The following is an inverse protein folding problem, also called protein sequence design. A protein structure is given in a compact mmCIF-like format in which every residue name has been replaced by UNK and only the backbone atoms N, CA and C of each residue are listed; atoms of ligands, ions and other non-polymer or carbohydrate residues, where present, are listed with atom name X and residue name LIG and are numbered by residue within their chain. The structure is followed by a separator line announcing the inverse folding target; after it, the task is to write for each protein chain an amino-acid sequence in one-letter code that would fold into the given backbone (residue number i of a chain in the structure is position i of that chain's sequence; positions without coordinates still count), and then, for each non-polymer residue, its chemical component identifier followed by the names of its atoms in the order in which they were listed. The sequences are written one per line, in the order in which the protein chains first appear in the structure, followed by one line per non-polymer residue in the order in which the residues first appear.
data_IF_826550105752
#
_entry.id   IF_826550105752
#
_cell.length_a   1.000
_cell.length_b   1.000
_cell.length_c   1.000
_cell.angle_alpha   90.00
_cell.angle_beta   90.00
_cell.angle_gamma   90.00
#
_symmetry.space_group_name_H-M   'P 1'
#
loop_
_entity.id
_entity.type
_entity.pdbx_description
1 polymer ?
#
# COMPACT_ATOMS: atom_id res chain seq x y z
N UNK A 1 26.58 33.17 20.61
CA UNK A 1 25.44 33.78 19.43
C UNK A 1 25.21 32.65 18.50
N UNK A 2 24.32 32.10 18.98
CA UNK A 2 23.97 30.53 18.58
C UNK A 2 22.39 30.77 17.51
N UNK A 3 22.99 30.44 16.51
CA UNK A 3 21.68 30.30 15.06
C UNK A 3 21.79 29.22 14.36
N UNK A 4 21.26 28.13 14.06
CA UNK A 4 19.79 27.96 14.27
C UNK A 4 19.47 26.67 13.52
N UNK A 5 19.53 25.45 14.14
CA UNK A 5 19.10 24.44 13.52
C UNK A 5 17.73 24.27 13.30
N UNK A 6 17.41 24.05 11.86
CA UNK A 6 16.39 24.51 11.01
C UNK A 6 16.32 23.83 9.02
N UNK A 7 16.90 22.50 9.00
CA UNK A 7 16.50 22.07 7.95
C UNK A 7 16.30 20.58 7.59
N UNK A 8 15.50 20.23 8.78
CA UNK A 8 15.08 18.68 8.92
C UNK A 8 13.71 17.81 8.86
N UNK A 9 13.00 18.90 8.33
CA UNK A 9 11.86 18.57 8.70
C UNK A 9 10.73 18.74 6.83
N UNK A 10 11.52 18.24 6.01
CA UNK A 10 10.76 18.04 4.74
C UNK A 10 10.69 16.71 4.29
N UNK A 11 10.26 15.55 5.33
CA UNK A 11 10.14 14.56 4.57
C UNK A 11 8.13 13.86 5.48
N UNK A 12 8.18 14.60 5.58
CA UNK A 12 6.54 14.40 6.21
C UNK A 12 5.44 13.89 5.30
N UNK A 13 5.53 12.45 5.89
CA UNK A 13 4.70 11.59 4.95
C UNK A 13 3.58 11.92 4.41
N UNK A 14 3.04 11.61 3.09
CA UNK A 14 2.03 11.62 2.54
C UNK A 14 0.75 11.43 3.18
N UNK A 15 0.25 11.46 4.29
CA UNK A 15 -1.00 12.01 5.04
C UNK A 15 -1.45 13.08 3.63
N UNK A 16 -2.38 11.95 2.37
CA UNK A 16 -3.41 12.66 1.98
C UNK A 16 -4.16 13.64 3.02
N UNK A 17 -4.26 14.67 2.61
CA UNK A 17 -5.24 15.66 3.71
C UNK A 17 -6.66 15.00 3.40
N UNK A 18 -7.23 14.69 4.10
CA UNK A 18 -8.42 13.99 3.85
C UNK A 18 -9.47 15.42 3.42
N UNK A 19 -9.96 14.62 2.36
CA UNK A 19 -10.88 15.53 1.43
C UNK A 19 -12.00 16.63 2.50
N UNK A 20 -12.28 17.52 2.43
CA UNK A 20 -13.13 18.63 3.44
C UNK A 20 -14.55 17.79 3.33
N UNK A 21 -14.51 16.84 4.60
CA UNK A 21 -15.98 16.09 4.81
C UNK A 21 -17.07 16.82 3.87
N UNK A 22 -17.72 16.21 3.01
CA UNK A 22 -18.87 16.57 2.10
C UNK A 22 -20.09 15.72 3.41
N UNK A 23 -19.89 16.73 4.79
CA UNK A 23 -21.13 16.30 5.91
C UNK A 23 -22.44 16.09 5.06
N UNK A 24 -22.65 15.21 4.37
CA UNK A 24 -24.14 14.46 4.30
C UNK A 24 -24.02 13.67 4.97
N UNK A 25 -25.02 14.03 5.91
CA UNK A 25 -25.38 12.16 7.14
C UNK A 25 -25.41 11.12 6.32
N UNK A 26 -24.72 9.91 6.38
CA UNK A 26 -24.58 9.01 5.97
C UNK A 26 -26.30 8.59 6.56
N UNK A 27 -26.88 8.59 5.14
CA UNK A 27 -28.48 7.33 5.86
C UNK A 27 -28.32 6.46 6.44
N UNK A 28 -28.75 6.10 7.47
CA UNK A 28 -29.04 4.88 8.42
C UNK A 28 -29.55 4.06 7.81
N UNK A 29 -28.52 3.07 7.54
CA UNK A 29 -28.23 1.34 6.34
C UNK A 29 -27.61 1.31 5.35
N UNK A 30 -26.75 1.98 4.62
CA UNK A 30 -26.17 2.07 3.93
C UNK A 30 -24.68 0.85 4.27
N UNK A 31 -24.54 -0.08 3.70
CA UNK A 31 -23.50 -1.33 4.01
C UNK A 31 -22.12 -0.53 2.99
N UNK A 32 -21.76 0.64 3.52
CA UNK A 32 -20.50 1.32 3.34
C UNK A 32 -19.85 0.95 4.33
N UNK A 33 -18.53 0.45 4.15
CA UNK A 33 -17.42 0.60 5.26
C UNK A 33 -17.36 2.32 6.19
N UNK A 34 -16.79 2.75 7.12
CA UNK A 34 -15.89 4.00 7.42
C UNK A 34 -14.61 4.37 6.51
N UNK A 35 -14.59 5.39 6.43
CA UNK A 35 -13.49 5.95 5.37
C UNK A 35 -13.47 5.40 3.67
N UNK A 36 -14.23 4.87 3.19
CA UNK A 36 -14.88 4.71 2.06
C UNK A 36 -15.00 5.94 1.45
N UNK A 37 -14.11 6.27 -0.07
CA UNK A 37 -14.50 7.70 -0.58
C UNK A 37 -15.50 7.37 -1.74
N UNK A 38 -16.26 8.15 -2.66
CA UNK A 38 -16.62 7.97 -4.09
C UNK A 38 -16.19 7.38 -5.09
N UNK A 39 -16.03 6.80 -5.63
CA UNK A 39 -15.46 6.38 -6.84
C UNK A 39 -15.89 7.12 -8.16
N UNK A 40 -14.62 7.67 -8.19
CA UNK A 40 -14.46 8.69 -9.75
C UNK A 40 -14.18 10.54 -9.17
N UNK A 41 -14.09 10.64 -7.82
CA UNK A 41 -14.25 12.12 -7.47
C UNK A 41 -12.34 12.20 -6.79
N UNK A 42 -11.87 11.06 -6.60
CA UNK A 42 -10.51 11.20 -5.90
C UNK A 42 -9.12 10.56 -6.61
N UNK A 43 -9.51 9.67 -7.71
CA UNK A 43 -8.86 9.20 -8.52
C UNK A 43 -7.06 9.45 -9.31
N UNK A 44 -8.10 10.69 -10.08
CA UNK A 44 -7.16 11.49 -10.46
C UNK A 44 -5.77 12.13 -9.83
N UNK A 45 -6.08 12.42 -8.52
CA UNK A 45 -4.76 12.66 -7.48
C UNK A 45 -4.21 12.30 -6.68
N UNK A 46 -5.06 10.62 -6.56
CA UNK A 46 -4.02 9.58 -5.83
C UNK A 46 -3.61 8.54 -7.53
N UNK A 47 -3.84 8.39 -8.27
CA UNK A 47 -2.85 7.79 -8.99
C UNK A 47 -1.63 8.65 -9.64
N UNK A 48 -0.61 7.86 -9.62
CA UNK A 48 0.76 8.72 -10.41
C UNK A 48 0.85 7.21 -11.38
N UNK A 49 1.66 8.08 -12.72
CA UNK A 49 2.12 6.80 -13.59
C UNK A 49 3.58 6.42 -13.07
N UNK A 50 3.60 5.17 -12.86
CA UNK A 50 5.13 4.67 -12.56
C UNK A 50 6.50 5.58 -13.39
N UNK A 51 7.61 5.97 -12.97
CA UNK A 51 8.62 6.06 -13.65
C UNK A 51 9.17 4.92 -14.35
N UNK A 52 10.10 5.01 -15.65
CA UNK A 52 10.81 3.93 -16.03
C UNK A 52 11.29 3.13 -15.06
N UNK A 53 11.12 1.84 -15.26
CA UNK A 53 11.97 0.38 -13.92
C UNK A 53 11.99 1.08 -12.79
N UNK A 54 10.52 1.70 -12.55
CA UNK A 54 10.22 1.70 -10.83
C UNK A 54 9.56 0.68 -10.37
N UNK A 55 8.60 0.18 -11.19
CA UNK A 55 8.34 -1.25 -10.72
C UNK A 55 9.01 -2.58 -10.49
N UNK A 56 9.65 -2.31 -11.46
CA UNK A 56 11.07 -3.53 -11.37
C UNK A 56 12.34 -3.34 -9.97
N UNK A 57 12.29 -1.86 -9.95
CA UNK A 57 13.13 -1.61 -9.02
C UNK A 57 12.34 -1.73 -7.56
N UNK A 58 10.91 -1.66 -7.25
CA UNK A 58 9.96 -1.90 -6.20
C UNK A 58 9.96 -3.43 -6.17
N UNK A 59 9.48 -4.23 -7.23
CA UNK A 59 9.50 -5.98 -6.57
C UNK A 59 10.84 -6.20 -6.45
N UNK A 60 12.14 -6.07 -7.20
CA UNK A 60 13.41 -6.04 -6.57
C UNK A 60 13.71 -6.01 -5.02
N UNK A 61 13.43 -4.92 -4.61
CA UNK A 61 13.59 -4.32 -3.15
C UNK A 61 12.45 -5.64 -2.19
N UNK A 62 11.25 -5.58 -2.93
CA UNK A 62 10.55 -6.43 -2.27
C UNK A 62 11.00 -7.91 -1.81
N UNK A 63 11.40 -8.18 -3.17
CA UNK A 63 12.43 -9.81 -2.88
C UNK A 63 13.23 -9.78 -1.62
N UNK A 64 14.29 -8.72 -1.99
CA UNK A 64 15.56 -8.69 -0.74
C UNK A 64 14.93 -8.10 0.46
N UNK A 65 13.74 -7.54 0.52
CA UNK A 65 13.24 -7.15 1.85
C UNK A 65 13.00 -8.89 2.47
N UNK A 66 12.16 -9.45 1.61
CA UNK A 66 11.53 -10.63 2.21
C UNK A 66 12.93 -11.77 2.71
N UNK A 67 13.88 -11.22 2.35
CA UNK A 67 14.70 -12.65 2.38
C UNK A 67 15.43 -11.53 3.36
N UNK A 68 15.54 -10.44 3.78
CA UNK A 68 16.17 -9.79 5.28
C UNK A 68 15.14 -9.80 6.18
N UNK A 69 13.47 -10.55 6.09
CA UNK A 69 13.20 -10.34 7.15
C UNK A 69 12.63 -12.18 7.21
N UNK A 70 12.88 -12.84 7.00
CA UNK A 70 13.86 -14.23 6.72
C UNK A 70 15.07 -14.76 7.40
N UNK A 71 15.76 -13.75 7.63
CA UNK A 71 17.55 -13.14 7.92
C UNK A 71 17.03 -13.02 9.59
N UNK A 72 16.49 -11.73 10.09
CA UNK A 72 16.03 -11.37 10.87
C UNK A 72 15.13 -12.03 11.94
N UNK A 73 14.44 -12.76 11.53
CA UNK A 73 13.64 -13.72 12.13
C UNK A 73 14.24 -14.99 12.49
N UNK A 74 15.24 -15.35 12.01
CA UNK A 74 16.15 -16.51 12.43
C UNK A 74 17.30 -15.89 13.87
N UNK A 75 18.02 -15.05 13.36
CA UNK A 75 18.72 -14.10 14.03
C UNK A 75 17.92 -13.75 15.66
N UNK A 76 17.02 -13.17 15.65
CA UNK A 76 15.98 -13.09 16.84
C UNK A 76 15.75 -14.17 17.20
N UNK A 77 15.30 -15.36 16.93
CA UNK A 77 15.27 -16.77 17.18
C UNK A 77 16.42 -17.17 18.20
N UNK A 78 17.62 -17.16 17.87
CA UNK A 78 19.01 -17.52 18.32
C UNK A 78 19.44 -17.06 18.98
N UNK A 79 19.39 -15.81 19.15
CA UNK A 79 19.84 -14.56 19.91
C UNK A 79 18.88 -14.13 21.24
N UNK A 80 17.89 -14.40 20.89
CA UNK A 80 16.69 -14.16 22.60
C UNK A 80 16.11 -12.53 22.13
N UNK A 81 16.37 -11.72 20.75
CA UNK A 81 16.33 -10.56 20.68
C UNK A 81 14.85 -10.34 20.33
N UNK A 82 14.61 -9.23 20.63
CA UNK A 82 13.02 -8.91 19.77
C UNK A 82 13.28 -7.62 19.25
N UNK A 83 12.53 -7.95 17.91
CA UNK A 83 12.09 -7.74 16.74
C UNK A 83 11.49 -5.99 16.63
N UNK A 84 12.74 -5.35 16.57
CA UNK A 84 12.16 -3.69 16.40
C UNK A 84 10.75 -3.76 15.41
N UNK A 85 9.38 -2.56 15.32
CA UNK A 85 8.46 -2.54 14.74
C UNK A 85 8.82 -3.14 13.07
N UNK A 86 9.68 -2.28 12.73
CA UNK A 86 10.06 -2.22 11.08
C UNK A 86 10.50 -3.67 11.20
N UNK A 87 11.19 -4.39 11.61
CA UNK A 87 12.02 -5.29 11.52
C UNK A 87 10.75 -6.95 11.78
N UNK A 88 9.64 -6.18 12.40
CA UNK A 88 8.48 -7.37 13.05
C UNK A 88 7.57 -7.06 11.36
N UNK A 89 7.56 -6.17 10.92
CA UNK A 89 6.97 -5.65 9.68
C UNK A 89 7.82 -6.55 8.25
N UNK A 90 8.75 -6.43 8.37
CA UNK A 90 9.88 -7.10 7.25
C UNK A 90 10.15 -8.67 7.07
N UNK A 91 9.64 -9.33 8.70
CA UNK A 91 9.37 -10.48 9.28
C UNK A 91 8.00 -11.12 9.08
N UNK A 92 7.41 -10.05 8.75
CA UNK A 92 6.13 -10.94 8.31
C UNK A 92 5.81 -10.97 6.93
N UNK A 93 6.18 -10.11 6.14
CA UNK A 93 6.32 -10.56 4.70
C UNK A 93 6.60 -12.30 4.59
N UNK A 94 5.81 -12.10 3.12
CA UNK A 94 5.51 -13.77 2.67
C UNK A 94 5.70 -13.84 1.20
N UNK A 95 5.87 -14.65 0.53
CA UNK A 95 5.93 -15.45 -0.56
C UNK A 95 4.40 -14.74 -1.49
N UNK A 96 3.57 -15.27 -0.97
CA UNK A 96 2.31 -14.40 -1.19
C UNK A 96 1.85 -13.09 -1.48
N UNK A 97 2.62 -12.42 -0.48
CA UNK A 97 2.45 -11.00 -0.07
C UNK A 97 3.40 -10.39 -1.70
N UNK A 98 4.31 -10.72 -1.63
CA UNK A 98 5.47 -10.67 -3.16
C UNK A 98 4.62 -10.61 -4.33
N UNK A 99 4.19 -11.88 -4.61
CA UNK A 99 3.32 -12.30 -5.79
C UNK A 99 2.10 -11.47 -5.90
N UNK A 100 1.59 -11.04 -5.16
CA UNK A 100 0.62 -9.93 -4.78
C UNK A 100 0.76 -8.58 -5.17
N UNK A 101 1.91 -8.42 -4.70
CA UNK A 101 2.51 -6.97 -5.17
C UNK A 101 3.62 -7.26 -6.52
N UNK A 102 3.86 -8.14 -6.60
CA UNK A 102 3.83 -8.00 -8.35
C UNK A 102 2.91 -8.25 -9.37
N UNK A 103 1.77 -9.06 -9.11
CA UNK A 103 0.82 -8.52 -9.77
C UNK A 103 -0.05 -6.95 -9.79
N UNK A 104 -0.10 -6.46 -8.79
CA UNK A 104 -0.36 -5.11 -8.17
C UNK A 104 0.60 -3.93 -9.41
N UNK A 105 2.06 -4.36 -9.19
CA UNK A 105 3.21 -3.09 -10.07
C UNK A 105 2.89 -3.88 -11.51
N UNK A 106 2.21 -4.61 -12.16
CA UNK A 106 2.30 -5.35 -13.67
C UNK A 106 0.83 -4.20 -13.90
N UNK A 107 0.19 -4.90 -12.98
CA UNK A 107 -1.49 -3.31 -13.58
C UNK A 107 -0.89 -2.17 -13.48
N UNK A 108 -0.20 -1.33 -12.63
CA UNK A 108 0.15 -0.30 -12.20
C UNK A 108 1.16 -0.02 -13.86
N UNK A 109 1.70 -0.88 -14.03
CA UNK A 109 2.94 -0.55 -14.82
C UNK A 109 1.61 -0.88 -16.70
N UNK A 110 0.75 -1.48 -17.09
CA UNK A 110 0.19 -1.61 -17.72
C UNK A 110 -0.55 -0.39 -18.43
N UNK A 111 -0.88 0.16 -16.74
CA UNK A 111 -2.83 1.34 -16.77
C UNK A 111 -2.29 2.33 -16.13
N UNK A 112 -0.73 2.76 -16.75
CA UNK A 112 -0.31 4.00 -15.97
C UNK A 112 -0.46 4.59 -14.75
N UNK A 113 -0.45 3.25 -13.65
CA UNK A 113 -0.60 3.50 -11.85
C UNK A 113 -2.17 3.46 -11.67
N UNK A 114 -2.94 3.34 -12.90
CA UNK A 114 -4.67 3.49 -11.88
C UNK A 114 -4.93 1.47 -11.79
N UNK A 115 -4.30 1.37 -10.64
CA UNK A 115 -4.81 0.28 -9.89
C UNK A 115 -5.86 0.41 -9.06
N UNK A 116 -7.14 -0.70 -9.17
CA UNK A 116 -8.49 -1.13 -9.10
C UNK A 116 -8.98 -2.42 -9.08
N UNK A 117 -8.14 -3.57 -8.92
CA UNK A 117 -8.46 -5.13 -9.44
C UNK A 117 -9.63 -5.20 -7.76
N UNK A 118 -10.32 -6.30 -8.25
CA UNK A 118 -10.99 -6.59 -7.00
C UNK A 118 -9.91 -7.99 -6.48
N UNK A 119 -10.97 -8.18 -5.32
CA UNK A 119 -10.22 -9.42 -4.34
C UNK A 119 -9.70 -10.72 -4.57
N UNK A 120 -11.28 -10.74 -6.32
CA UNK A 120 -11.54 -11.67 -7.22
C UNK A 120 -10.51 -11.92 -8.14
N UNK A 121 -9.90 -10.98 -8.59
CA UNK A 121 -9.49 -11.08 -9.69
C UNK A 121 -7.59 -11.31 -8.87
N UNK A 122 -7.50 -10.48 -8.08
CA UNK A 122 -6.16 -10.83 -7.47
C UNK A 122 -6.06 -12.44 -7.00
N UNK A 123 -6.78 -13.07 -6.58
CA UNK A 123 -6.92 -14.36 -6.28
C UNK A 123 -6.84 -15.02 -7.42
N UNK A 124 -7.54 -15.29 -8.71
CA UNK A 124 -7.79 -15.50 -10.05
C UNK A 124 -6.48 -15.30 -10.53
N UNK A 125 -5.41 -14.18 -10.82
CA UNK A 125 -3.92 -14.09 -11.26
C UNK A 125 -3.01 -14.68 -10.65
N UNK A 126 -3.15 -14.39 -8.73
CA UNK A 126 -2.20 -14.70 -8.39
C UNK A 126 -2.24 -16.44 -8.21
N UNK A 127 -3.44 -16.64 -8.18
CA UNK A 127 -3.93 -18.06 -7.94
C UNK A 127 -3.72 -18.73 -6.21
N UNK A 128 -3.94 -17.53 -5.27
CA UNK A 128 -4.25 -17.79 -4.34
C UNK A 128 -5.99 -17.45 -4.00
N UNK A 129 -5.59 -18.05 -2.30
CA UNK A 129 -7.38 -18.14 -1.58
C UNK A 129 -7.39 -16.14 -1.55
N UNK A 130 -8.55 -16.38 -1.77
CA UNK A 130 -9.04 -14.82 -1.30
C UNK A 130 -8.81 -14.49 0.26
N UNK A 131 -8.90 -14.86 0.77
CA UNK A 131 -8.63 -15.02 2.25
C UNK A 131 -7.08 -14.81 2.64
N UNK A 132 -6.18 -15.16 1.70
CA UNK A 132 -4.43 -15.08 1.85
C UNK A 132 -4.13 -13.78 1.31
N UNK A 133 -5.27 -13.64 -0.33
CA UNK A 133 -5.05 -11.94 -0.79
C UNK A 133 -5.34 -10.57 0.37
N UNK A 134 -6.36 -11.17 0.75
CA UNK A 134 -6.67 -10.26 1.94
C UNK A 134 -5.29 -10.04 2.88
N UNK A 135 -5.02 -11.09 2.99
CA UNK A 135 -3.60 -11.28 4.13
C UNK A 135 -2.53 -10.22 3.87
N UNK A 136 -2.44 -10.95 2.32
CA UNK A 136 -0.99 -10.22 1.81
C UNK A 136 -1.11 -8.98 1.37
N UNK A 137 -2.04 -8.02 1.24
CA UNK A 137 -2.58 -6.78 1.12
C UNK A 137 -2.46 -6.31 2.63
N UNK A 138 -3.16 -6.67 3.09
CA UNK A 138 -2.76 -6.24 4.80
C UNK A 138 -1.07 -6.05 4.90
N UNK A 139 -0.30 -7.16 4.88
CA UNK A 139 1.02 -7.54 5.15
C UNK A 139 1.96 -6.66 4.51
N UNK A 140 1.34 -6.12 3.24
CA UNK A 140 1.97 -4.99 2.07
C UNK A 140 1.53 -3.32 2.75
N UNK A 141 0.52 -3.30 3.68
CA UNK A 141 0.13 -1.97 3.74
C UNK A 141 0.93 -1.35 4.95
N UNK A 142 0.97 -2.52 6.08
CA UNK A 142 1.44 -2.44 7.60
C UNK A 142 3.16 -2.30 6.86
N UNK A 143 3.90 -3.18 6.08
CA UNK A 143 5.08 -2.55 5.54
C UNK A 143 5.33 -1.36 4.89
N UNK A 144 4.56 -0.75 4.16
CA UNK A 144 4.46 0.05 3.19
C UNK A 144 4.51 0.24 1.82
N UNK A 145 4.59 -1.13 1.64
CA UNK A 145 4.99 -1.07 -0.24
C UNK A 145 3.47 -0.67 -0.85
N UNK A 146 2.15 -0.81 -0.27
CA UNK A 146 1.02 -0.42 -0.67
C UNK A 146 0.39 1.01 0.12
N UNK A 147 -0.66 1.33 -0.99
CA UNK A 147 -1.60 2.33 -0.30
C UNK A 147 -2.90 2.18 -0.27
N UNK A 148 -4.30 1.68 -0.15
CA UNK A 148 -5.03 1.50 0.05
C UNK A 148 -6.16 2.01 0.52
N UNK A 149 -7.34 2.97 -0.92
CA UNK A 149 -8.29 3.33 -0.52
C UNK A 149 -9.44 2.97 -0.64
N UNK A 150 -10.19 2.78 -0.03
CA UNK A 150 -11.89 1.67 -0.11
C UNK A 150 -12.86 3.01 -0.80
N UNK A 151 -13.40 2.27 -2.22
CA UNK A 151 -13.88 3.32 -2.35
C UNK A 151 -15.77 2.35 -2.34
N UNK A 152 -16.38 3.23 -3.00
CA UNK A 152 -18.17 3.26 -2.89
C UNK A 152 -18.55 3.98 -4.41
N UNK A 153 -19.58 3.22 -5.00
CA UNK A 153 -20.23 4.06 -5.78
C UNK A 153 -22.17 4.74 -5.22
N UNK A 154 -22.62 5.34 -6.14
CA UNK A 154 -23.83 5.71 -6.21
C UNK A 154 -24.86 4.20 -7.23
N UNK A 155 -25.86 3.68 -6.85
CA UNK A 155 -26.28 2.55 -7.73
C UNK A 155 -28.00 2.94 -7.70
N UNK A 156 -28.42 3.38 -9.27
CA UNK A 156 -29.76 3.62 -9.37
C UNK A 156 -30.59 2.60 -8.76
N UNK A 157 -31.69 2.73 -8.09
CA UNK A 157 -32.76 1.64 -7.20
C UNK A 157 -33.70 2.43 -7.49
N UNK A 158 -34.90 1.63 -7.93
CA UNK A 158 -36.16 2.10 -7.77
C UNK A 158 -37.89 2.11 -6.93
N UNK A 159 -36.38 2.27 -5.66
CA UNK A 159 -36.90 2.98 -4.48
C UNK A 159 -36.56 4.41 -4.00
N UNK A 160 -37.37 5.20 -2.86
CA UNK A 160 -37.25 6.35 -2.23
C UNK A 160 -35.18 6.34 -2.03
N UNK A 161 -34.85 7.49 -2.29
CA UNK A 161 -33.42 7.94 -2.03
C UNK A 161 -32.32 6.86 -3.00
N UNK A 162 -31.06 7.76 -2.82
CA UNK A 162 -30.15 7.49 -3.26
C UNK A 162 -29.16 6.03 -2.50
N UNK A 163 -28.93 4.95 -3.24
CA UNK A 163 -28.21 3.85 -2.77
C UNK A 163 -26.74 3.47 -3.05
N UNK A 164 -25.86 3.49 -2.04
CA UNK A 164 -24.68 3.39 -2.55
C UNK A 164 -23.98 1.60 -2.19
N UNK A 165 -23.26 1.17 -2.89
CA UNK A 165 -22.42 -0.06 -2.62
C UNK A 165 -21.15 0.13 -2.67
N UNK A 166 -20.21 -0.79 -2.01
CA UNK A 166 -18.98 -1.10 -1.96
C UNK A 166 -18.42 -1.47 -3.51
N UNK A 167 -17.54 -0.83 -3.87
CA UNK A 167 -16.58 -0.94 -5.30
C UNK A 167 -15.63 -1.96 -4.79
N UNK A 168 -14.44 -1.82 -5.72
CA UNK A 168 -12.72 -1.99 -5.70
C UNK A 168 -12.05 -1.22 -4.94
N UNK A 169 -10.95 -1.69 -4.37
CA UNK A 169 -10.29 -0.65 -3.95
C UNK A 169 -9.45 -0.40 -4.62
N UNK A 170 -8.96 1.16 -4.41
CA UNK A 170 -7.95 1.43 -5.18
C UNK A 170 -6.16 1.50 -4.29
N UNK A 171 -5.52 1.02 -5.18
CA UNK A 171 -4.22 0.52 -4.71
C UNK A 171 -2.84 1.95 -5.26
N UNK A 172 -1.93 2.17 -4.73
CA UNK A 172 -0.98 2.50 -5.23
C UNK A 172 0.07 1.91 -4.40
N UNK A 173 1.17 1.74 -5.17
CA UNK A 173 2.89 0.69 -4.91
C UNK A 173 3.90 2.03 -4.74
N UNK A 174 4.41 1.72 -3.47
CA UNK A 174 5.43 2.88 -3.43
C UNK A 174 6.77 1.66 -2.89
N UNK A 175 7.90 2.33 -2.90
CA UNK A 175 9.36 1.55 -2.03
C UNK A 175 9.43 2.13 -0.86
N UNK A 176 9.26 1.86 0.10
CA UNK A 176 8.88 2.44 1.62
C UNK A 176 10.67 2.73 1.80
N UNK A 177 11.08 4.21 2.45
CA UNK A 177 12.38 4.34 3.14
C UNK A 177 12.41 3.55 4.14
N UNK A 178 11.86 3.30 5.22
CA UNK A 178 12.03 1.92 5.76
C UNK A 178 12.83 0.85 5.56
N UNK A 179 12.62 0.59 3.84
CA UNK A 179 13.10 -0.82 3.90
C UNK A 179 14.47 -0.93 3.39
N UNK A 180 14.67 0.28 3.05
CA UNK A 180 16.04 1.06 2.37
C UNK A 180 17.10 0.15 3.19
N UNK A 181 16.85 0.77 4.34
CA UNK A 181 17.68 0.35 5.48
C UNK A 181 18.44 -1.20 5.44
N UNK A 182 17.61 -1.80 5.42
CA UNK A 182 17.41 -3.29 4.96
C UNK A 182 17.88 -3.91 3.74
N UNK A 183 18.05 -3.16 2.67
CA UNK A 183 18.67 -3.91 1.40
C UNK A 183 20.01 -3.62 0.93
N UNK A 184 20.40 -4.11 0.40
CA UNK A 184 21.87 -4.76 0.04
C UNK A 184 22.84 -2.74 0.01
N UNK A 185 23.58 -2.38 0.23
CA UNK A 185 24.08 -1.07 -0.04
C UNK A 185 24.22 -0.64 -1.70
N UNK A 186 24.11 -1.60 -2.55
CA UNK A 186 24.04 -1.20 -3.97
C UNK A 186 23.01 -0.89 -4.36
N UNK A 187 21.92 -1.35 -3.48
CA UNK A 187 20.15 -0.89 -3.75
C UNK A 187 19.98 -0.08 -3.17
N UNK A 188 20.67 0.86 -2.57
CA UNK A 188 20.56 2.30 -1.22
C UNK A 188 20.32 3.63 -2.62
N UNK A 189 20.28 4.28 -2.50
CA UNK A 189 20.43 6.09 -2.91
C UNK A 189 21.63 6.05 -2.67
N UNK A 190 22.56 7.22 -2.98
CA UNK A 190 23.62 7.73 -2.57
C UNK A 190 23.35 8.47 -1.40
N UNK A 191 23.98 8.51 -0.13
CA UNK A 191 23.82 8.98 0.69
C UNK A 191 24.14 11.05 0.24
N UNK A 192 23.33 11.74 0.66
CA UNK A 192 23.55 13.22 -0.16
C UNK A 192 24.60 13.83 0.75
N UNK A 193 25.54 14.34 -0.05
CA UNK A 193 26.59 14.91 0.42
C UNK A 193 26.69 16.02 1.50
#
# INVERSE_FOLDING_TARGET
MTVGAASLQALGGFCLRRPAQSGAPQPRGSRILRGSVEAGTFEKSFFTPPAPGETDRILRAARKALDAGRRLRRDARADGRQLTPVERGLASLTNAAVRVLEELLTLARLNRGQVFPTYDYLAQATSLGRVTVARALHVLDDVGFIVRQRRFKRVAGQGPGPRYEQTSNVYRTFLPQAVLAYLPRWMRPAPVP
#
